data_IF_171449640953
#
_entry.id   IF_171449640953
#
_cell.length_a   1.000
_cell.length_b   1.000
_cell.length_c   1.000
_cell.angle_alpha   90.00
_cell.angle_beta   90.00
_cell.angle_gamma   90.00
#
_symmetry.space_group_name_H-M   'P 1'
#
loop_
_entity.id
_entity.type
_entity.pdbx_description
1 polymer ?
#
# COMPACT_ATOMS: atom_id res chain seq x y z
N UNK A 1 -45.55 -25.21 17.45
CA UNK A 1 -44.80 -23.84 17.25
C UNK A 1 -43.89 -24.03 16.01
N UNK A 2 -44.70 -23.15 15.07
CA UNK A 2 -44.08 -22.78 13.38
C UNK A 2 -43.26 -22.09 13.82
N UNK A 3 -41.91 -21.95 12.88
CA UNK A 3 -40.60 -21.77 12.61
C UNK A 3 -40.68 -20.76 11.61
N UNK A 4 -40.30 -19.30 11.76
CA UNK A 4 -40.82 -17.88 11.07
C UNK A 4 -39.72 -18.17 10.07
N UNK A 5 -40.72 -18.38 9.16
CA UNK A 5 -39.68 -18.03 7.34
C UNK A 5 -39.16 -16.82 7.05
N UNK A 6 -37.84 -17.01 6.97
CA UNK A 6 -36.93 -16.05 6.88
C UNK A 6 -37.53 -15.99 4.91
N UNK A 7 -37.80 -14.61 4.95
CA UNK A 7 -38.14 -14.04 3.38
C UNK A 7 -37.02 -13.01 2.71
N UNK A 8 -35.95 -12.52 3.86
CA UNK A 8 -35.27 -11.81 2.99
C UNK A 8 -33.87 -12.45 3.90
N UNK A 9 -33.13 -13.19 2.69
CA UNK A 9 -31.57 -13.26 3.18
C UNK A 9 -31.08 -12.05 2.96
N UNK A 10 -29.73 -11.76 3.62
CA UNK A 10 -29.05 -10.38 3.32
C UNK A 10 -28.76 -10.58 2.07
N UNK A 11 -29.21 -9.94 1.08
CA UNK A 11 -28.56 -10.27 -0.69
C UNK A 11 -27.17 -10.34 -0.56
N UNK A 12 -26.28 -10.97 -1.42
CA UNK A 12 -25.03 -10.46 -1.29
C UNK A 12 -24.78 -9.31 -1.89
N UNK A 13 -24.89 -8.56 -0.67
CA UNK A 13 -24.10 -6.81 -0.84
C UNK A 13 -23.16 -7.02 -1.33
N UNK A 14 -22.95 -6.51 -2.35
CA UNK A 14 -21.79 -6.50 -3.05
C UNK A 14 -20.73 -6.13 -2.38
N UNK A 15 -19.28 -7.05 -1.65
CA UNK A 15 -18.98 -6.49 -1.41
C UNK A 15 -17.79 -5.92 -2.23
N UNK A 16 -18.40 -5.10 -3.05
CA UNK A 16 -17.37 -3.87 -3.28
C UNK A 16 -16.91 -3.24 -2.41
N UNK A 17 -15.72 -3.62 -1.96
CA UNK A 17 -14.65 -3.03 -1.52
C UNK A 17 -15.08 -1.31 -1.88
N UNK A 18 -15.61 -0.76 -1.21
CA UNK A 18 -15.85 0.50 -1.56
C UNK A 18 -14.51 1.20 -2.14
N UNK A 19 -14.52 0.74 -3.29
CA UNK A 19 -13.00 1.46 -3.62
C UNK A 19 -12.90 2.85 -4.22
N UNK A 20 -13.35 3.64 -3.52
CA UNK A 20 -12.85 5.18 -3.12
C UNK A 20 -11.91 5.02 -4.44
N UNK A 21 -12.08 5.30 -6.14
CA UNK A 21 -11.28 5.01 -7.37
C UNK A 21 -10.00 6.35 -6.94
N UNK A 22 -9.26 5.87 -6.43
CA UNK A 22 -7.76 6.45 -5.82
C UNK A 22 -6.90 6.27 -6.49
N UNK A 23 -5.89 7.18 -7.58
CA UNK A 23 -4.94 6.99 -7.45
C UNK A 23 -3.93 6.98 -6.70
N UNK A 24 -2.30 6.56 -6.81
CA UNK A 24 -1.49 7.34 -6.46
C UNK A 24 -1.14 8.82 -6.49
N UNK A 25 -1.43 9.07 -5.02
CA UNK A 25 -1.31 10.68 -4.74
C UNK A 25 -0.30 11.44 -5.97
N UNK A 26 1.51 10.67 -6.32
CA UNK A 26 2.25 11.43 -6.88
C UNK A 26 2.76 9.76 -8.05
N UNK A 27 3.77 9.83 -9.17
CA UNK A 27 4.63 9.38 -9.94
C UNK A 27 5.54 8.30 -8.95
N UNK A 28 5.86 7.01 -10.07
CA UNK A 28 6.63 6.39 -9.31
C UNK A 28 8.12 7.03 -9.41
N UNK A 29 8.53 8.04 -10.46
CA UNK A 29 9.93 9.07 -10.40
C UNK A 29 9.72 10.20 -9.93
N UNK A 30 8.97 10.48 -9.07
CA UNK A 30 8.90 11.90 -8.22
C UNK A 30 10.23 11.55 -7.32
N UNK A 31 10.94 10.89 -7.55
CA UNK A 31 12.60 10.73 -6.68
C UNK A 31 12.85 12.32 -5.84
N UNK A 32 12.69 13.26 -7.73
CA UNK A 32 12.89 14.35 -7.30
C UNK A 32 12.87 15.19 -5.91
N UNK A 33 11.27 15.23 -5.82
CA UNK A 33 10.36 15.39 -4.72
C UNK A 33 10.56 15.29 -3.04
N UNK A 34 11.27 13.96 -2.98
CA UNK A 34 11.80 13.53 -1.89
C UNK A 34 13.52 13.33 -1.74
N UNK A 35 13.98 14.22 -1.76
CA UNK A 35 16.26 13.80 -2.61
C UNK A 35 16.65 13.11 -1.25
N UNK A 36 16.42 13.76 -0.17
CA UNK A 36 16.60 12.98 1.39
C UNK A 36 16.32 11.65 1.27
N UNK A 37 14.63 10.89 1.07
CA UNK A 37 14.51 9.95 0.76
C UNK A 37 14.93 8.80 -0.04
N UNK A 38 14.92 9.28 -0.91
CA UNK A 38 15.11 8.31 -2.43
C UNK A 38 16.95 8.16 -2.52
N UNK A 39 17.72 9.47 -1.84
CA UNK A 39 19.28 8.77 -1.64
C UNK A 39 19.20 7.85 -0.33
N UNK A 40 18.73 8.06 0.96
CA UNK A 40 18.59 7.06 1.48
C UNK A 40 17.98 5.69 1.04
N UNK A 41 17.37 5.41 0.20
CA UNK A 41 16.77 4.32 -0.78
C UNK A 41 18.01 3.83 -1.07
N UNK A 42 18.87 4.27 -1.89
CA UNK A 42 19.96 4.11 -2.56
C UNK A 42 20.98 3.22 -2.29
N UNK A 43 21.08 4.19 -0.54
CA UNK A 43 22.36 3.87 0.04
C UNK A 43 21.84 2.51 0.79
N UNK A 44 20.70 2.29 1.46
CA UNK A 44 20.43 1.13 2.56
C UNK A 44 18.63 1.06 2.42
N UNK A 45 18.23 0.32 0.74
CA UNK A 45 16.93 -0.06 0.83
C UNK A 45 16.30 -0.58 1.92
N UNK A 46 16.95 -1.64 2.45
CA UNK A 46 16.26 -2.60 3.56
C UNK A 46 16.07 -1.54 4.88
N UNK A 47 16.55 -0.57 5.33
CA UNK A 47 16.12 0.60 6.14
C UNK A 47 14.78 1.88 6.00
N UNK A 48 14.69 1.75 4.88
CA UNK A 48 14.01 2.29 4.11
C UNK A 48 12.47 1.51 3.41
N UNK A 49 12.72 0.15 3.71
CA UNK A 49 11.48 -0.07 3.33
C UNK A 49 10.67 -0.78 5.16
N UNK A 50 11.77 -1.13 5.51
CA UNK A 50 11.46 -0.88 7.46
C UNK A 50 11.04 0.31 8.11
N UNK A 51 11.49 1.66 7.80
CA UNK A 51 11.18 2.87 7.87
C UNK A 51 9.35 2.72 6.94
N UNK A 52 9.63 2.38 6.13
CA UNK A 52 7.84 2.47 5.31
C UNK A 52 7.07 1.41 5.81
N UNK A 53 7.39 0.02 6.16
CA UNK A 53 6.48 -0.40 7.15
C UNK A 53 6.49 0.21 8.17
N UNK A 54 7.24 1.01 9.26
CA UNK A 54 6.98 0.97 10.51
C UNK A 54 5.86 2.11 10.24
N UNK A 55 6.32 3.12 9.37
CA UNK A 55 5.44 4.49 10.17
C UNK A 55 4.17 3.78 8.99
N UNK A 56 3.28 2.79 8.32
CA UNK A 56 2.22 2.54 7.91
C UNK A 56 1.60 1.97 9.22
N UNK A 57 2.37 1.68 10.06
CA UNK A 57 1.87 0.78 11.36
C UNK A 57 2.04 -0.67 11.71
N UNK A 58 3.00 -0.99 10.49
CA UNK A 58 3.44 -2.52 10.90
C UNK A 58 5.16 -3.22 10.77
N UNK A 59 5.13 -3.94 11.38
CA UNK A 59 6.66 -4.27 11.61
C UNK A 59 7.36 -3.83 10.99
N UNK A 60 8.51 -3.42 11.44
CA UNK A 60 9.74 -2.96 10.61
C UNK A 60 10.42 -4.51 9.89
N UNK A 61 10.77 -5.53 10.28
CA UNK A 61 10.83 -6.71 10.12
C UNK A 61 9.96 -7.24 8.37
N UNK A 62 9.05 -6.71 8.68
CA UNK A 62 8.01 -6.61 7.13
C UNK A 62 9.15 -5.93 5.95
N UNK A 63 9.91 -5.34 6.09
CA UNK A 63 10.40 -4.74 5.25
C UNK A 63 11.68 -5.23 4.68
N UNK A 64 11.85 -6.37 5.99
CA UNK A 64 13.43 -7.43 5.30
C UNK A 64 12.35 -8.69 5.03
N UNK A 65 11.17 -9.32 5.16
CA UNK A 65 10.76 -10.16 4.42
C UNK A 65 10.36 -10.66 3.05
N UNK A 66 11.20 -11.38 2.52
CA UNK A 66 10.45 -11.42 0.93
C UNK A 66 8.89 -11.47 0.49
N UNK A 67 8.78 -10.23 -0.16
CA UNK A 67 7.56 -10.61 -0.66
C UNK A 67 7.20 -9.56 0.62
N UNK A 68 7.37 -8.99 1.69
CA UNK A 68 7.20 -7.79 2.64
C UNK A 68 6.33 -6.54 2.41
N UNK A 69 7.39 -6.15 1.05
CA UNK A 69 6.81 -5.08 0.59
C UNK A 69 6.02 -5.10 -0.49
N UNK A 70 5.66 -6.06 -0.76
CA UNK A 70 5.17 -6.14 -2.14
C UNK A 70 3.31 -6.70 -0.81
N UNK A 71 3.81 -7.18 -0.24
CA UNK A 71 2.06 -7.59 1.11
C UNK A 71 1.80 -6.13 1.30
N UNK A 72 2.75 -5.42 1.82
CA UNK A 72 2.76 -3.98 2.11
C UNK A 72 1.92 -3.04 1.45
N UNK A 73 2.62 -2.98 0.09
CA UNK A 73 1.98 -2.17 -0.69
C UNK A 73 0.36 -2.82 -0.95
N UNK A 74 0.19 -4.03 -1.45
CA UNK A 74 -1.07 -4.91 -1.49
C UNK A 74 -2.40 -4.25 -0.40
N UNK A 75 -1.82 -4.27 0.91
CA UNK A 75 -2.49 -3.69 1.98
C UNK A 75 -2.76 -2.55 1.85
N UNK A 76 -1.94 -1.53 1.89
CA UNK A 76 -1.81 0.08 1.26
C UNK A 76 -2.66 0.42 0.35
N UNK A 77 -2.86 -0.50 -0.74
CA UNK A 77 -3.65 -0.09 -1.79
C UNK A 77 -5.07 -0.24 -1.21
N UNK A 78 -5.47 -1.31 -1.08
CA UNK A 78 -6.41 -1.88 -0.45
C UNK A 78 -7.34 -0.78 0.69
N UNK A 79 -6.75 -0.19 1.77
CA UNK A 79 -6.57 0.15 2.51
C UNK A 79 -7.25 1.75 2.07
N UNK A 80 -6.57 2.41 1.17
CA UNK A 80 -6.30 3.46 0.54
C UNK A 80 -7.64 3.68 -0.88
N UNK A 81 -7.85 2.48 -1.43
CA UNK A 81 -8.80 2.41 -2.80
C UNK A 81 -8.31 2.56 -4.06
N UNK A 82 -6.68 2.47 -3.32
CA UNK A 82 -6.19 2.54 -4.93
C UNK A 82 -6.38 1.23 -5.99
N UNK A 83 -6.44 1.50 -7.25
CA UNK A 83 -6.85 0.52 -8.27
C UNK A 83 -5.30 -0.22 -8.49
N UNK A 84 -5.61 -1.34 -9.12
CA UNK A 84 -4.77 -2.23 -9.51
C UNK A 84 -4.65 -3.89 -8.91
N UNK A 85 -3.24 -4.99 -9.28
CA UNK A 85 -3.75 -6.11 -9.05
C UNK A 85 -2.49 -6.46 -7.87
N UNK A 86 -2.63 -7.69 -7.02
CA UNK A 86 -1.38 -8.15 -6.71
C UNK A 86 -0.11 -8.33 -7.46
N UNK A 87 -0.63 -8.95 -8.67
CA UNK A 87 0.58 -9.22 -9.37
C UNK A 87 1.33 -7.57 -9.98
N UNK A 88 0.49 -6.56 -10.09
CA UNK A 88 1.11 -5.56 -10.63
C UNK A 88 2.12 -5.42 -9.52
N UNK A 89 1.37 -5.22 -7.72
CA UNK A 89 1.96 -4.51 -7.28
C UNK A 89 3.52 -5.61 -6.78
N UNK A 90 3.29 -7.14 -7.19
CA UNK A 90 4.86 -7.70 -6.94
C UNK A 90 6.01 -6.87 -8.33
N UNK A 91 5.14 -7.22 -9.60
CA UNK A 91 6.05 -6.11 -10.47
C UNK A 91 6.85 -4.81 -10.30
N UNK A 92 5.64 -3.92 -9.42
CA UNK A 92 6.20 -2.69 -9.06
C UNK A 92 7.26 -2.53 -8.15
N UNK A 93 6.80 -3.89 -7.27
CA UNK A 93 8.43 -3.61 -5.85
C UNK A 93 9.32 -4.53 -6.53
N UNK A 94 9.69 -5.45 -7.26
CA UNK A 94 10.77 -6.08 -7.91
C UNK A 94 10.82 -5.29 -9.11
N UNK A 95 10.63 -4.75 -10.13
CA UNK A 95 10.89 -3.87 -11.36
C UNK A 95 11.80 -2.60 -10.67
N UNK A 96 10.92 -1.92 -9.93
CA UNK A 96 10.74 -0.82 -9.54
C UNK A 96 11.21 -0.31 -8.12
N UNK A 97 11.50 -1.23 -7.67
CA UNK A 97 11.37 -1.39 -5.89
C UNK A 97 12.00 -0.07 -4.84
N UNK A 98 13.03 0.65 -5.55
CA UNK A 98 13.35 1.73 -4.70
C UNK A 98 12.51 3.00 -4.57
N UNK A 99 11.99 3.25 -6.36
CA UNK A 99 11.41 4.14 -6.14
C UNK A 99 9.97 4.32 -6.16
N UNK A 100 9.72 3.03 -5.99
CA UNK A 100 7.86 2.45 -5.20
C UNK A 100 8.08 2.63 -3.76
N UNK A 101 8.76 2.09 -3.09
CA UNK A 101 9.46 2.16 -1.81
C UNK A 101 9.14 3.61 -1.27
N UNK A 102 9.65 4.62 -1.81
CA UNK A 102 9.93 6.28 -2.24
C UNK A 102 8.67 6.68 -2.11
N UNK A 103 7.74 5.88 -3.26
CA UNK A 103 5.89 6.72 -3.47
C UNK A 103 5.23 6.30 -2.55
N UNK A 104 5.68 4.98 -1.72
CA UNK A 104 4.71 4.41 -0.70
C UNK A 104 5.11 5.67 0.76
N UNK A 105 5.96 5.60 1.07
CA UNK A 105 6.90 6.34 1.97
C UNK A 105 5.89 7.97 1.87
N UNK A 106 6.06 8.49 0.85
CA UNK A 106 5.31 9.85 0.69
C UNK A 106 3.44 9.31 0.64
N UNK A 107 2.83 8.43 -0.15
CA UNK A 107 1.56 8.74 0.02
C UNK A 107 1.48 8.45 1.65
N UNK A 108 1.85 8.08 2.45
CA UNK A 108 1.72 7.76 3.77
C UNK A 108 1.47 9.11 4.49
N UNK A 109 3.08 9.69 3.82
CA UNK A 109 2.82 11.38 4.80
C UNK A 109 1.59 11.87 4.26
N UNK A 110 1.26 12.22 3.01
CA UNK A 110 -0.09 12.78 1.64
C UNK A 110 -1.54 12.65 2.70
N UNK A 111 -1.07 10.81 2.92
CA UNK A 111 -2.91 10.69 3.93
C UNK A 111 -2.88 11.03 5.14
N UNK A 112 -1.50 11.14 5.93
CA UNK A 112 -1.50 11.73 7.44
C UNK A 112 -1.49 13.04 7.58
N UNK A 113 -1.46 13.53 6.54
CA UNK A 113 -1.27 15.34 6.15
C UNK A 113 -0.21 16.00 6.99
N UNK A 114 1.25 15.45 6.75
CA UNK A 114 2.31 15.72 7.26
C UNK A 114 3.20 16.52 6.24
N UNK A 115 2.52 17.08 5.19
CA UNK A 115 3.13 17.65 4.07
C UNK A 115 2.29 19.19 3.75
#
# INVERSE_FOLDING_TARGET
MSNPVVTHQPGAGSFGTNVQTGEWSTGLCSCFSDLFVCALGCICPVALSCYTANKYGENCCLGCVPGGTAALRTHMRLTYGIQGTITNDALMTFCCGLCEICRMAREIHIRNGEM
#
